data_IF_164026253752
#
_entry.id   IF_164026253752
#
_cell.length_a   1.000
_cell.length_b   1.000
_cell.length_c   1.000
_cell.angle_alpha   90.00
_cell.angle_beta   90.00
_cell.angle_gamma   90.00
#
_symmetry.space_group_name_H-M   'P 1'
#
loop_
_entity.id
_entity.type
_entity.pdbx_description
1 polymer ?
2 non-polymer ?
3 non-polymer ?
4 non-polymer ?
5 water ?
#
# COMPACT_ATOMS: atom_id res chain seq x y z
N UNK A 42 -0.27 0.64 -19.67
CA UNK A 42 0.63 1.77 -19.47
C UNK A 42 1.26 1.82 -18.08
N UNK A 43 1.90 0.73 -17.65
CA UNK A 43 2.47 0.73 -16.30
C UNK A 43 3.88 1.33 -16.29
N UNK A 44 4.15 2.22 -15.34
CA UNK A 44 5.51 2.70 -15.12
C UNK A 44 6.20 1.88 -14.04
N UNK A 45 7.39 1.40 -14.35
CA UNK A 45 8.09 0.48 -13.49
C UNK A 45 8.56 1.22 -12.23
N UNK A 46 8.51 0.57 -11.09
CA UNK A 46 8.89 1.23 -9.84
C UNK A 46 10.27 0.79 -9.33
N UNK A 47 10.91 1.60 -8.48
CA UNK A 47 12.14 1.19 -7.78
C UNK A 47 11.90 -0.14 -7.09
N UNK A 48 12.91 -0.98 -7.06
CA UNK A 48 12.73 -2.32 -6.52
C UNK A 48 13.10 -2.37 -5.05
N UNK A 49 13.89 -1.42 -4.58
CA UNK A 49 14.26 -1.46 -3.15
C UNK A 49 13.49 -0.39 -2.37
N UNK A 50 12.45 -0.83 -1.68
CA UNK A 50 11.57 0.08 -0.98
C UNK A 50 11.27 -0.41 0.42
N UNK A 51 12.16 -1.22 0.98
CA UNK A 51 12.02 -1.68 2.37
C UNK A 51 11.70 -0.54 3.30
N UNK A 52 10.80 -0.83 4.24
CA UNK A 52 10.59 0.04 5.39
C UNK A 52 9.17 -0.04 5.89
N UNK A 53 8.82 0.88 6.77
CA UNK A 53 7.49 0.93 7.36
C UNK A 53 6.82 2.28 7.05
N UNK A 54 5.71 2.24 6.32
CA UNK A 54 5.01 3.42 5.84
C UNK A 54 3.69 3.50 6.57
N UNK A 55 3.26 4.71 6.96
CA UNK A 55 1.98 4.86 7.62
C UNK A 55 1.18 5.95 6.97
N UNK A 56 -0.13 5.86 7.15
CA UNK A 56 -1.06 6.84 6.62
C UNK A 56 -2.47 6.50 7.11
N UNK A 57 -3.45 7.06 6.43
CA UNK A 57 -4.84 6.99 6.84
C UNK A 57 -5.67 6.63 5.66
N UNK A 58 -6.75 5.90 5.93
CA UNK A 58 -7.72 5.56 4.90
C UNK A 58 -9.06 5.52 5.60
N UNK A 59 -9.93 6.49 5.31
CA UNK A 59 -11.25 6.53 5.93
C UNK A 59 -11.17 6.57 7.43
N UNK A 60 -10.30 7.43 7.96
CA UNK A 60 -10.10 7.47 9.40
C UNK A 60 -9.39 6.29 10.08
N UNK A 61 -9.12 5.19 9.37
CA UNK A 61 -8.31 4.11 9.93
C UNK A 61 -6.85 4.33 9.64
N UNK A 62 -5.99 4.06 10.60
CA UNK A 62 -4.56 4.12 10.35
C UNK A 62 -4.07 2.87 9.60
N UNK A 63 -3.32 3.09 8.53
CA UNK A 63 -2.71 2.01 7.75
C UNK A 63 -1.25 1.96 8.10
N UNK A 64 -0.73 0.77 8.33
CA UNK A 64 0.73 0.60 8.49
C UNK A 64 1.18 -0.47 7.46
N UNK A 65 2.08 -0.08 6.57
CA UNK A 65 2.58 -1.00 5.54
C UNK A 65 4.02 -1.29 5.83
N UNK A 66 4.32 -2.56 6.07
CA UNK A 66 5.69 -3.00 6.30
C UNK A 66 6.17 -3.74 5.05
N UNK A 67 7.23 -3.25 4.44
CA UNK A 67 7.72 -3.80 3.20
C UNK A 67 9.05 -4.47 3.39
N UNK A 68 9.18 -5.68 2.89
CA UNK A 68 10.46 -6.37 2.93
C UNK A 68 10.67 -7.02 1.56
N UNK A 69 11.66 -6.58 0.78
CA UNK A 69 11.93 -7.17 -0.53
C UNK A 69 10.72 -6.90 -1.47
N UNK A 70 10.05 -7.96 -1.90
CA UNK A 70 8.96 -7.75 -2.83
C UNK A 70 7.64 -8.12 -2.19
N UNK A 71 7.64 -8.24 -0.87
CA UNK A 71 6.38 -8.53 -0.17
C UNK A 71 6.20 -7.59 1.00
N UNK A 72 5.09 -7.73 1.72
CA UNK A 72 4.86 -6.94 2.90
C UNK A 72 3.55 -7.26 3.58
N UNK A 73 3.22 -6.50 4.63
CA UNK A 73 1.95 -6.63 5.30
C UNK A 73 1.32 -5.26 5.38
N UNK A 74 0.02 -5.25 5.18
CA UNK A 74 -0.77 -4.05 5.18
C UNK A 74 -1.73 -4.17 6.36
N UNK A 75 -1.58 -3.29 7.34
CA UNK A 75 -2.37 -3.41 8.55
C UNK A 75 -3.26 -2.22 8.72
N UNK A 76 -4.55 -2.49 8.93
CA UNK A 76 -5.53 -1.44 9.15
C UNK A 76 -5.93 -1.46 10.63
N UNK A 77 -5.79 -0.34 11.33
CA UNK A 77 -6.21 -0.23 12.72
C UNK A 77 -7.57 0.44 12.78
N UNK A 78 -8.56 -0.28 13.24
CA UNK A 78 -9.89 0.31 13.40
C UNK A 78 -9.99 1.10 14.69
N UNK A 79 -11.01 1.95 14.76
CA UNK A 79 -11.23 2.82 15.90
C UNK A 79 -11.38 2.04 17.21
N UNK A 80 -12.01 0.87 17.16
CA UNK A 80 -12.11 0.04 18.37
C UNK A 80 -10.81 -0.73 18.73
N UNK A 81 -9.74 -0.60 17.95
CA UNK A 81 -8.51 -1.26 18.36
C UNK A 81 -8.24 -2.60 17.68
N UNK A 82 -9.24 -3.14 17.00
CA UNK A 82 -9.00 -4.34 16.21
C UNK A 82 -8.12 -3.96 15.04
N UNK A 83 -7.38 -4.94 14.51
CA UNK A 83 -6.58 -4.72 13.32
C UNK A 83 -6.92 -5.75 12.31
N UNK A 84 -6.84 -5.34 11.05
CA UNK A 84 -7.04 -6.23 9.92
C UNK A 84 -5.71 -6.31 9.20
N UNK A 85 -5.15 -7.51 9.10
CA UNK A 85 -3.86 -7.64 8.47
C UNK A 85 -3.98 -8.40 7.15
N UNK A 86 -3.48 -7.80 6.07
CA UNK A 86 -3.48 -8.45 4.75
C UNK A 86 -2.07 -8.62 4.22
N UNK A 87 -1.81 -9.73 3.54
CA UNK A 87 -0.55 -9.97 2.87
C UNK A 87 -0.45 -9.12 1.61
N UNK A 88 0.73 -8.55 1.39
CA UNK A 88 0.96 -7.66 0.24
C UNK A 88 2.05 -8.21 -0.63
N UNK A 89 1.92 -8.02 -1.94
CA UNK A 89 3.01 -8.36 -2.85
C UNK A 89 3.12 -7.19 -3.79
N UNK A 90 4.38 -6.91 -4.12
CA UNK A 90 4.76 -5.81 -5.00
C UNK A 90 5.34 -6.30 -6.31
N UNK A 91 4.67 -5.91 -7.37
CA UNK A 91 5.13 -6.19 -8.72
C UNK A 91 5.73 -4.91 -9.29
N UNK A 92 7.04 -4.77 -9.20
CA UNK A 92 7.64 -3.48 -9.52
C UNK A 92 7.59 -3.14 -10.98
N UNK A 93 7.77 -4.14 -11.85
CA UNK A 93 7.78 -3.85 -13.30
C UNK A 93 6.41 -3.38 -13.77
N UNK A 94 5.33 -3.90 -13.21
CA UNK A 94 4.02 -3.46 -13.71
C UNK A 94 3.33 -2.51 -12.73
N UNK A 95 4.05 -2.08 -11.70
CA UNK A 95 3.51 -1.07 -10.79
C UNK A 95 2.20 -1.59 -10.13
N UNK A 96 2.12 -2.88 -9.81
CA UNK A 96 0.94 -3.42 -9.12
C UNK A 96 1.23 -3.92 -7.70
N UNK A 97 0.36 -3.55 -6.79
CA UNK A 97 0.44 -4.08 -5.45
C UNK A 97 -0.86 -4.81 -5.17
N UNK A 98 -0.71 -6.00 -4.63
CA UNK A 98 -1.85 -6.79 -4.33
C UNK A 98 -1.91 -6.83 -2.81
N UNK A 99 -3.05 -6.44 -2.27
CA UNK A 99 -3.25 -6.67 -0.86
C UNK A 99 -4.41 -7.59 -0.62
N UNK A 100 -4.12 -8.70 0.04
CA UNK A 100 -5.07 -9.79 0.12
C UNK A 100 -5.27 -10.29 -1.29
N UNK A 101 -6.44 -10.06 -1.84
CA UNK A 101 -6.59 -10.34 -3.26
C UNK A 101 -7.14 -9.15 -4.00
N UNK A 102 -6.95 -7.96 -3.47
CA UNK A 102 -7.39 -6.75 -4.15
C UNK A 102 -6.18 -6.11 -4.84
N UNK A 103 -6.33 -5.81 -6.12
CA UNK A 103 -5.25 -5.23 -6.92
C UNK A 103 -5.22 -3.71 -6.86
N UNK A 104 -4.07 -3.14 -6.50
CA UNK A 104 -3.85 -1.69 -6.53
C UNK A 104 -2.69 -1.34 -7.45
N UNK A 105 -2.64 -0.07 -7.82
CA UNK A 105 -1.49 0.55 -8.45
C UNK A 105 -0.73 1.30 -7.38
N UNK A 106 0.59 1.18 -7.37
CA UNK A 106 1.38 1.97 -6.42
C UNK A 106 2.45 2.78 -7.12
N UNK A 107 2.84 3.88 -6.49
CA UNK A 107 3.86 4.76 -7.02
C UNK A 107 4.79 5.12 -5.86
N UNK A 108 6.09 4.93 -6.06
CA UNK A 108 7.09 5.24 -5.04
C UNK A 108 7.78 6.58 -5.30
N UNK A 109 7.71 7.49 -4.35
CA UNK A 109 8.43 8.77 -4.41
C UNK A 109 9.27 8.97 -3.17
N UNK A 110 10.51 8.48 -3.18
CA UNK A 110 11.29 8.52 -1.97
C UNK A 110 10.56 7.80 -0.83
N UNK A 111 10.37 8.46 0.31
CA UNK A 111 9.76 7.87 1.49
C UNK A 111 8.24 7.72 1.41
N UNK A 112 7.68 8.19 0.31
CA UNK A 112 6.25 8.14 0.15
C UNK A 112 5.82 7.07 -0.87
N UNK A 113 4.80 6.32 -0.50
CA UNK A 113 4.16 5.39 -1.44
C UNK A 113 2.69 5.79 -1.59
N UNK A 114 2.27 5.97 -2.84
CA UNK A 114 0.93 6.43 -3.15
C UNK A 114 0.18 5.22 -3.72
N UNK A 115 -0.92 4.85 -3.09
CA UNK A 115 -1.66 3.66 -3.48
C UNK A 115 -2.97 4.10 -4.13
N UNK A 116 -3.22 3.61 -5.35
CA UNK A 116 -4.44 3.93 -6.10
C UNK A 116 -5.26 2.71 -6.46
N UNK A 117 -6.55 2.91 -6.63
CA UNK A 117 -7.38 1.89 -7.28
C UNK A 117 -6.99 1.78 -8.74
N UNK A 118 -7.40 0.71 -9.38
CA UNK A 118 -7.11 0.53 -10.80
C UNK A 118 -7.73 1.58 -11.70
N UNK A 119 -8.90 2.06 -11.34
CA UNK A 119 -9.44 3.18 -12.10
C UNK A 119 -8.82 4.52 -11.68
N UNK A 120 -7.88 4.50 -10.73
CA UNK A 120 -7.29 5.75 -10.22
C UNK A 120 -8.28 6.76 -9.60
N UNK A 121 -9.43 6.30 -9.15
CA UNK A 121 -10.35 7.17 -8.46
C UNK A 121 -9.64 7.96 -7.36
N UNK A 122 -9.55 9.28 -7.55
CA UNK A 122 -8.85 10.19 -6.63
C UNK A 122 -9.36 10.11 -5.20
N UNK A 123 -10.61 9.75 -5.00
CA UNK A 123 -11.12 9.71 -3.64
C UNK A 123 -10.72 8.42 -2.95
N UNK A 124 -10.09 7.52 -3.69
CA UNK A 124 -9.67 6.26 -3.10
C UNK A 124 -8.16 6.22 -2.88
N UNK A 125 -7.49 7.28 -3.31
CA UNK A 125 -6.05 7.35 -3.17
C UNK A 125 -5.61 7.37 -1.72
N UNK A 126 -4.55 6.62 -1.41
CA UNK A 126 -4.01 6.55 -0.08
C UNK A 126 -2.54 6.87 -0.17
N UNK A 127 -2.10 7.83 0.63
CA UNK A 127 -0.71 8.23 0.65
C UNK A 127 -0.10 7.76 1.96
N UNK A 128 0.96 6.97 1.89
CA UNK A 128 1.65 6.50 3.07
C UNK A 128 3.08 6.96 3.06
N UNK A 129 3.63 7.14 4.25
CA UNK A 129 4.93 7.76 4.37
C UNK A 129 5.71 7.11 5.46
N UNK A 130 7.00 6.89 5.24
CA UNK A 130 7.84 6.31 6.29
C UNK A 130 8.81 7.32 6.86
X LIG B 1 12.88 5.64 0.54
X LIG C 1 11.56 7.18 -5.56
X LIG D 1 -11.02 -0.10 -8.41
X LIG D 1 -10.78 0.21 -9.77
X LIG D 1 -10.43 -1.46 -8.06
X LIG D 1 -10.46 -2.35 -9.16
X LIG D 1 -9.08 -1.36 -7.32
X LIG D 1 -9.27 -1.59 -5.91
X LIG E 1 -9.62 0.88 -0.43
X LIG E 1 -8.61 1.71 -0.96
X LIG E 1 -9.08 -0.52 -0.18
X LIG E 1 -10.13 -1.41 0.12
X LIG E 1 -8.04 -0.53 0.93
X LIG E 1 -8.00 -1.82 1.50
X LIG F 1 -11.15 -6.17 3.00
X LIG F 1 -11.97 -7.30 2.82
X LIG F 1 -11.55 -5.38 4.25
X LIG F 1 -10.73 -4.24 4.39
X LIG F 1 -11.41 -6.25 5.49
X LIG F 1 -12.59 -7.00 5.75
X LIG G 1 -0.26 13.53 -3.20
X LIG G 1 -0.49 12.76 -4.36
X LIG G 1 1.23 13.86 -3.10
X LIG G 1 1.92 13.14 -4.11
X LIG G 1 1.45 15.36 -3.28
X LIG G 1 2.68 15.75 -2.71
#
# INVERSE_FOLDING_TARGET
>A
SNAAQQVQQPVAQQQVQQPAQQNTNTANAGGNQNQAAPVQNQPVAQPTDIDGTYTGQDDGDRITLVVTGTTGTWTELESDGDQKVKQVTFDSANQRMIIGDDVKIYTVNGNQIVVDDMDRDPSDQIVLTK
>B hetero
1 K K
>C hetero
1 CL CL
>D hetero
1 GOL C1 O1 C2 O2 C3 O3
>E hetero
1 GOL C1 O1 C2 O2 C3 O3
>F hetero
1 GOL C1 O1 C2 O2 C3 O3
>G hetero
1 GOL C1 O1 C2 O2 C3 O3
#
